data_IF_057436244646
#
_entry.id   IF_057436244646
#
_cell.length_a   1.000
_cell.length_b   1.000
_cell.length_c   1.000
_cell.angle_alpha   90.00
_cell.angle_beta   90.00
_cell.angle_gamma   90.00
#
_symmetry.space_group_name_H-M   'P 1'
#
loop_
_entity.id
_entity.type
_entity.pdbx_description
1 polymer ?
#
# COMPACT_ATOMS: atom_id res chain seq x y z
N UNK A 1 -19.64 -19.51 -0.21
CA UNK A 1 -19.31 -18.04 -0.68
C UNK A 1 -19.24 -16.95 0.17
N UNK A 2 -17.74 -17.04 0.39
CA UNK A 2 -17.06 -15.85 1.39
C UNK A 2 -17.83 -13.99 1.21
N UNK A 3 -18.42 -13.78 1.92
CA UNK A 3 -18.74 -12.47 1.92
C UNK A 3 -17.66 -11.40 2.12
N UNK A 4 -17.10 -10.94 0.76
CA UNK A 4 -15.87 -10.10 1.33
C UNK A 4 -16.62 -9.06 1.72
N UNK A 5 -16.15 -8.84 2.83
CA UNK A 5 -16.75 -7.61 3.92
C UNK A 5 -15.96 -7.01 4.00
N UNK A 6 -16.39 -5.29 2.42
CA UNK A 6 -15.95 -3.92 2.08
C UNK A 6 -15.57 -3.61 3.17
N UNK A 7 -15.96 -3.63 4.26
CA UNK A 7 -15.76 -2.81 5.73
C UNK A 7 -15.00 -3.23 6.53
N UNK A 8 -13.82 -4.38 6.78
CA UNK A 8 -13.17 -4.99 7.04
C UNK A 8 -11.71 -4.47 6.49
N UNK A 9 -12.11 -4.37 4.73
CA UNK A 9 -10.80 -4.24 4.02
C UNK A 9 -10.33 -2.66 4.21
N UNK A 10 -11.24 -1.76 4.39
CA UNK A 10 -11.24 -0.31 4.92
C UNK A 10 -10.68 -0.23 6.30
N UNK A 11 -11.01 -0.75 6.56
CA UNK A 11 -10.34 -0.67 8.16
C UNK A 11 -9.03 -0.85 8.10
N UNK A 12 -8.65 -2.11 7.57
CA UNK A 12 -7.54 -2.97 7.97
C UNK A 12 -6.50 -1.98 6.47
N UNK A 13 -7.01 -1.19 5.54
CA UNK A 13 -6.39 0.09 5.20
C UNK A 13 -6.03 0.83 6.17
N UNK A 14 -6.69 1.63 6.82
CA UNK A 14 -6.46 3.06 7.36
C UNK A 14 -5.58 2.48 8.83
N UNK A 15 -5.49 1.54 9.47
CA UNK A 15 -4.42 1.02 10.10
C UNK A 15 -2.68 0.64 9.60
N UNK A 16 -3.41 0.13 8.79
CA UNK A 16 -2.01 0.17 7.85
C UNK A 16 -0.83 1.41 7.59
N UNK A 17 -1.91 2.03 6.91
CA UNK A 17 -1.37 3.64 6.42
C UNK A 17 -1.31 4.28 7.82
N UNK A 18 -1.56 4.45 8.94
CA UNK A 18 -1.31 4.79 10.18
C UNK A 18 -0.06 4.06 10.57
N UNK A 19 0.26 2.74 10.86
CA UNK A 19 1.13 2.67 11.56
C UNK A 19 2.30 2.47 10.34
N UNK A 20 2.25 2.47 8.60
CA UNK A 20 2.98 3.18 8.11
C UNK A 20 3.36 4.68 8.21
N UNK A 21 2.95 5.59 8.30
CA UNK A 21 2.89 7.08 8.61
C UNK A 21 3.50 7.32 10.30
N UNK A 22 2.98 6.87 11.51
CA UNK A 22 3.84 6.40 12.05
C UNK A 22 5.37 6.32 12.16
N UNK A 23 5.60 5.03 11.44
CA UNK A 23 7.18 4.89 11.43
C UNK A 23 8.26 5.64 10.33
N UNK A 24 7.36 5.92 9.41
CA UNK A 24 8.38 6.52 8.45
C UNK A 24 8.17 8.25 8.39
N UNK A 25 7.02 8.60 8.95
CA UNK A 25 6.97 10.12 8.60
C UNK A 25 6.97 10.59 7.72
N UNK A 26 6.41 9.47 6.64
CA UNK A 26 5.62 10.21 5.40
C UNK A 26 4.38 9.36 4.81
N UNK A 27 3.99 9.49 3.97
CA UNK A 27 2.77 9.71 3.35
C UNK A 27 3.04 9.48 2.19
N UNK A 28 1.60 9.07 1.04
CA UNK A 28 1.96 8.53 -0.36
C UNK A 28 0.63 9.26 -0.53
N UNK A 29 -0.03 9.22 -2.08
CA UNK A 29 -0.44 9.99 -2.86
C UNK A 29 -1.92 9.14 -3.04
N UNK A 30 -3.04 10.07 -2.15
CA UNK A 30 -4.58 9.16 -1.98
C UNK A 30 -4.91 9.22 -3.77
N UNK A 31 -4.49 9.28 -4.68
CA UNK A 31 -4.47 8.47 -6.56
C UNK A 31 -4.68 7.36 -6.02
N UNK A 32 -3.53 7.13 -5.75
CA UNK A 32 -2.91 5.57 -5.57
C UNK A 32 -3.78 4.55 -5.19
N UNK A 33 -4.83 4.87 -4.56
CA UNK A 33 -5.94 3.94 -3.78
C UNK A 33 -7.32 4.02 -4.67
N UNK A 34 -7.66 4.81 -5.74
CA UNK A 34 -8.38 4.91 -7.01
C UNK A 34 -8.51 4.04 -7.73
N UNK A 35 -7.47 3.49 -8.26
CA UNK A 35 -7.20 2.40 -9.15
C UNK A 35 -6.75 1.10 -8.32
N UNK A 36 -7.59 0.23 -8.49
CA UNK A 36 -7.33 -1.07 -7.74
C UNK A 36 -5.65 -1.92 -8.10
N UNK A 37 -4.91 -1.73 -8.91
CA UNK A 37 -3.82 -2.13 -8.97
C UNK A 37 -2.91 -1.16 -8.43
N UNK A 38 -3.30 -0.19 -8.10
CA UNK A 38 -1.93 0.71 -7.81
C UNK A 38 -2.34 0.49 -6.12
N UNK A 39 -3.65 0.25 -5.71
CA UNK A 39 -4.25 -0.06 -4.50
C UNK A 39 -3.59 -1.20 -3.66
N UNK A 40 -3.91 -2.41 -4.55
CA UNK A 40 -3.12 -3.72 -4.59
C UNK A 40 -1.71 -3.60 -4.35
N UNK A 41 -0.67 -3.40 -5.00
CA UNK A 41 0.76 -2.75 -5.14
C UNK A 41 0.72 -2.18 -3.77
N UNK A 42 0.23 -1.02 -3.61
CA UNK A 42 0.88 -0.08 -2.39
C UNK A 42 0.68 -1.00 -1.14
N UNK A 43 -0.83 -1.81 -0.70
CA UNK A 43 -1.12 -2.48 0.30
C UNK A 43 0.21 -3.76 0.63
N UNK A 44 0.41 -4.27 0.00
CA UNK A 44 1.64 -5.12 -0.52
C UNK A 44 3.12 -4.33 -0.04
N UNK A 45 3.22 -3.39 -0.24
CA UNK A 45 5.04 -2.72 -0.04
C UNK A 45 4.82 -1.77 1.41
N UNK A 46 3.66 -1.27 1.73
CA UNK A 46 3.28 -0.68 3.18
C UNK A 46 3.17 -1.74 4.07
N UNK A 47 3.22 -3.15 3.86
CA UNK A 47 2.78 -4.19 4.85
C UNK A 47 4.08 -4.52 5.07
N UNK A 48 5.29 -4.96 4.01
CA UNK A 48 6.85 -5.38 3.75
C UNK A 48 7.31 -3.87 4.40
N UNK A 49 7.24 -2.92 4.28
CA UNK A 49 8.04 -1.45 4.88
C UNK A 49 7.59 -1.74 6.34
N UNK A 50 6.45 -1.75 7.12
CA UNK A 50 6.10 -2.18 8.23
C UNK A 50 6.40 -3.53 9.03
N UNK A 51 6.68 -4.49 8.36
CA UNK A 51 7.23 -5.75 8.93
C UNK A 51 9.19 -5.46 9.08
N UNK A 52 9.24 -4.30 8.65
CA UNK A 52 10.81 -4.20 8.00
C UNK A 52 11.56 -5.01 7.01
N UNK A 53 10.74 -5.30 6.25
CA UNK A 53 11.49 -6.45 4.97
C UNK A 53 11.81 -5.41 3.68
N UNK A 54 11.25 -4.08 3.83
CA UNK A 54 11.50 -2.41 3.52
C UNK A 54 11.61 -1.38 3.80
N UNK A 55 12.81 -0.55 3.09
CA UNK A 55 12.57 0.71 3.59
C UNK A 55 10.91 2.07 3.38
N UNK A 56 11.39 2.50 3.62
CA UNK A 56 10.52 4.01 3.20
C UNK A 56 9.72 3.52 1.41
N UNK A 57 8.18 3.51 1.31
CA UNK A 57 7.41 3.57 0.36
C UNK A 57 6.95 4.82 -0.13
N UNK A 58 7.06 5.42 -1.64
CA UNK A 58 6.80 6.62 -2.20
C UNK A 58 6.07 5.96 -3.45
N UNK A 59 5.18 7.00 -3.62
CA UNK A 59 4.80 6.86 -4.94
C UNK A 59 5.15 6.45 -6.28
N UNK A 60 6.63 6.68 -6.32
CA UNK A 60 7.46 6.05 -7.43
C UNK A 60 7.59 4.66 -7.46
N UNK A 61 7.29 3.75 -5.97
CA UNK A 61 7.89 2.52 -6.07
C UNK A 61 6.43 2.11 -6.46
N UNK A 62 5.57 2.39 -6.46
CA UNK A 62 3.90 2.24 -6.49
C UNK A 62 4.00 2.33 -8.27
N UNK A 63 4.18 3.13 -8.82
CA UNK A 63 4.02 3.96 -10.56
C UNK A 63 5.37 3.15 -11.19
N UNK A 64 6.16 3.09 -11.19
CA UNK A 64 7.33 2.67 -11.86
C UNK A 64 7.20 1.12 -11.31
N UNK A 65 6.20 -0.23 -12.00
CA UNK A 65 6.67 -1.33 -11.82
C UNK A 65 7.02 -1.44 -12.90
N UNK A 66 8.40 -2.21 -12.76
CA UNK A 66 9.51 -2.69 -13.50
C UNK A 66 9.01 -2.79 -15.10
N UNK A 67 9.80 -1.79 -15.83
CA UNK A 67 9.91 -2.38 -16.92
C UNK A 67 10.17 -3.78 -17.03
N UNK A 68 8.96 -4.81 -17.71
CA UNK A 68 9.51 -6.06 -18.04
C UNK A 68 10.04 -6.12 -19.86
N UNK A 69 11.45 -6.22 -19.35
CA UNK A 69 12.01 -6.35 -20.29
C UNK A 69 12.13 -7.85 -20.43
N UNK A 70 11.09 -8.44 -21.32
CA UNK A 70 11.18 -9.46 -22.25
C UNK A 70 10.49 -9.28 -23.42
#
# INVERSE_FOLDING_TARGET
MSNINVDEDESGLIMLVQHYAGKFGITFSSSLLQDPVHKGKLMQLLAEAVSGRRGAVTDADVLHTDDQVD
#
